data_IF_870409512558
#
_entry.id   IF_870409512558
#
_cell.length_a   1.000
_cell.length_b   1.000
_cell.length_c   1.000
_cell.angle_alpha   90.00
_cell.angle_beta   90.00
_cell.angle_gamma   90.00
#
_symmetry.space_group_name_H-M   'P 1'
#
loop_
_entity.id
_entity.type
_entity.pdbx_description
1 polymer ?
#
# COMPACT_ATOMS: atom_id res chain seq x y z
N UNK A 1 -24.28 -35.65 -18.02
CA UNK A 1 -23.67 -34.43 -18.76
C UNK A 1 -24.42 -33.94 -19.68
N UNK A 2 -24.85 -32.50 -19.91
CA UNK A 2 -24.63 -32.23 -21.45
C UNK A 2 -23.64 -31.55 -22.16
N UNK A 3 -23.61 -32.29 -23.28
CA UNK A 3 -21.94 -32.39 -24.63
C UNK A 3 -22.08 -30.63 -24.15
N UNK A 4 -20.67 -30.22 -24.06
CA UNK A 4 -20.58 -29.11 -24.79
C UNK A 4 -19.86 -28.39 -25.83
N UNK A 5 -20.94 -28.11 -25.98
CA UNK A 5 -20.99 -27.08 -27.54
C UNK A 5 -19.59 -26.84 -27.86
N UNK A 6 -19.26 -27.45 -28.90
CA UNK A 6 -17.64 -26.06 -29.46
C UNK A 6 -17.82 -25.91 -30.69
N UNK A 7 -17.33 -24.11 -30.59
CA UNK A 7 -17.11 -23.59 -31.64
C UNK A 7 -15.95 -23.87 -32.14
N UNK A 8 -16.19 -24.01 -33.65
CA UNK A 8 -15.72 -24.39 -35.00
C UNK A 8 -15.01 -23.43 -35.88
N UNK A 9 -15.37 -22.39 -35.61
CA UNK A 9 -15.14 -20.92 -36.11
C UNK A 9 -15.77 -19.60 -36.01
N UNK A 10 -14.81 -18.57 -36.62
CA UNK A 10 -15.86 -17.05 -35.92
C UNK A 10 -17.49 -17.16 -36.22
N UNK A 11 -17.73 -17.64 -37.32
CA UNK A 11 -19.17 -17.64 -37.68
C UNK A 11 -20.00 -17.94 -36.98
N UNK A 12 -19.63 -19.14 -36.63
CA UNK A 12 -20.18 -20.26 -35.96
C UNK A 12 -20.70 -19.72 -34.09
N UNK A 13 -19.24 -19.13 -33.52
CA UNK A 13 -19.30 -18.32 -32.42
C UNK A 13 -20.70 -17.28 -32.09
N UNK A 14 -20.74 -16.66 -33.59
CA UNK A 14 -21.48 -15.09 -34.20
C UNK A 14 -22.76 -15.60 -33.90
N UNK A 15 -23.33 -16.53 -34.55
CA UNK A 15 -24.27 -17.40 -34.50
C UNK A 15 -24.82 -17.78 -32.98
N UNK A 16 -24.17 -18.63 -31.99
CA UNK A 16 -24.41 -18.97 -30.81
C UNK A 16 -24.36 -17.77 -29.87
N UNK A 17 -23.90 -16.46 -30.11
CA UNK A 17 -24.10 -15.67 -29.57
C UNK A 17 -25.68 -14.63 -29.87
N UNK A 18 -25.87 -14.56 -31.14
CA UNK A 18 -27.08 -13.88 -31.55
C UNK A 18 -28.06 -14.88 -30.97
N UNK A 19 -28.00 -16.09 -31.15
CA UNK A 19 -29.04 -16.89 -30.59
C UNK A 19 -28.84 -17.34 -28.85
N UNK A 20 -28.32 -16.42 -28.48
CA UNK A 20 -28.49 -16.66 -26.89
C UNK A 20 -27.81 -17.99 -26.15
N UNK A 21 -27.15 -18.82 -27.23
CA UNK A 21 -26.62 -19.81 -26.30
C UNK A 21 -24.94 -19.88 -26.50
N UNK A 22 -24.61 -19.19 -26.44
CA UNK A 22 -22.80 -18.66 -26.44
C UNK A 22 -22.39 -19.60 -24.77
N UNK A 23 -23.74 -19.38 -23.74
CA UNK A 23 -22.81 -19.53 -22.29
C UNK A 23 -22.84 -21.29 -22.00
N UNK A 24 -21.22 -20.95 -21.84
CA UNK A 24 -20.92 -22.49 -21.26
C UNK A 24 -20.00 -23.03 -22.77
N UNK A 25 -19.80 -22.37 -23.42
CA UNK A 25 -19.40 -22.98 -25.19
C UNK A 25 -17.90 -22.94 -24.64
N UNK A 26 -17.59 -24.47 -25.68
CA UNK A 26 -15.80 -23.97 -24.97
C UNK A 26 -15.42 -23.62 -27.02
N UNK A 27 -14.58 -23.05 -26.89
CA UNK A 27 -13.62 -22.15 -28.28
C UNK A 27 -12.15 -22.56 -28.15
N UNK A 28 -11.97 -23.58 -28.95
CA UNK A 28 -10.63 -24.08 -29.22
C UNK A 28 -9.48 -24.02 -30.86
N UNK A 29 -8.12 -23.07 -30.41
CA UNK A 29 -7.73 -23.41 -31.56
C UNK A 29 -8.66 -22.58 -32.89
N UNK A 30 -9.53 -21.30 -32.33
CA UNK A 30 -9.77 -20.11 -33.42
C UNK A 30 -9.01 -18.86 -33.58
N UNK A 31 -8.77 -18.36 -34.36
CA UNK A 31 -8.35 -17.12 -34.44
C UNK A 31 -9.38 -16.46 -34.39
N UNK A 32 -9.60 -15.45 -33.53
CA UNK A 32 -10.92 -14.19 -32.98
C UNK A 32 -10.14 -13.11 -33.01
N UNK A 33 -8.81 -12.71 -33.53
CA UNK A 33 -8.29 -11.25 -33.64
C UNK A 33 -9.34 -10.36 -33.87
N UNK A 34 -9.68 -8.98 -32.99
CA UNK A 34 -10.49 -8.07 -33.47
C UNK A 34 -11.96 -8.28 -33.22
N UNK A 35 -12.40 -9.65 -32.56
CA UNK A 35 -13.71 -9.65 -32.87
C UNK A 35 -14.48 -8.73 -32.07
N UNK A 36 -15.83 -8.34 -32.50
CA UNK A 36 -16.37 -7.94 -31.92
C UNK A 36 -17.96 -8.84 -30.95
N UNK A 37 -17.47 -8.73 -29.98
CA UNK A 37 -18.06 -9.75 -28.63
C UNK A 37 -18.47 -8.58 -27.75
N UNK A 38 -19.31 -7.40 -28.30
CA UNK A 38 -19.59 -6.18 -26.67
C UNK A 38 -21.09 -6.44 -26.39
N UNK A 39 -20.97 -6.00 -24.93
CA UNK A 39 -22.79 -6.92 -24.51
C UNK A 39 -22.55 -7.94 -24.70
N UNK A 40 -22.04 -8.98 -25.42
CA UNK A 40 -22.51 -10.25 -25.47
C UNK A 40 -22.35 -11.50 -23.56
N UNK A 41 -22.98 -12.24 -23.80
CA UNK A 41 -23.86 -12.97 -22.52
C UNK A 41 -22.74 -14.53 -22.70
N UNK A 42 -21.22 -14.99 -22.62
CA UNK A 42 -20.24 -15.08 -22.52
C UNK A 42 -20.00 -16.30 -21.31
N UNK A 43 -20.83 -15.72 -20.22
CA UNK A 43 -20.73 -16.49 -19.10
C UNK A 43 -20.46 -18.31 -19.38
N UNK A 44 -19.41 -18.42 -18.13
CA UNK A 44 -18.85 -19.99 -17.96
C UNK A 44 -18.10 -20.42 -19.14
N UNK A 45 -17.46 -19.69 -20.44
CA UNK A 45 -17.12 -20.38 -21.14
C UNK A 45 -15.66 -20.59 -21.30
N UNK A 46 -15.48 -21.56 -22.16
CA UNK A 46 -13.55 -22.38 -21.93
C UNK A 46 -13.06 -21.61 -23.89
N UNK A 47 -12.10 -20.89 -23.16
CA UNK A 47 -11.38 -20.43 -24.54
C UNK A 47 -10.07 -21.18 -24.04
N UNK A 48 -9.30 -21.91 -24.87
CA UNK A 48 -8.28 -22.96 -25.24
C UNK A 48 -7.74 -22.18 -26.40
N UNK A 49 -6.16 -21.86 -26.35
CA UNK A 49 -4.95 -21.40 -27.46
C UNK A 49 -5.43 -20.65 -28.80
N UNK A 50 -6.62 -19.73 -28.30
CA UNK A 50 -7.26 -18.78 -28.79
C UNK A 50 -6.85 -17.38 -29.12
N UNK A 51 -6.88 -16.94 -29.72
CA UNK A 51 -6.04 -15.53 -30.18
C UNK A 51 -7.45 -14.30 -30.32
N UNK A 52 -7.27 -13.90 -29.06
CA UNK A 52 -9.07 -12.48 -28.68
C UNK A 52 -8.04 -11.41 -28.58
N UNK A 53 -6.80 -11.06 -29.41
CA UNK A 53 -6.11 -9.77 -29.67
C UNK A 53 -6.53 -8.60 -30.56
N UNK A 54 -6.49 -7.79 -29.66
CA UNK A 54 -7.64 -6.31 -30.18
C UNK A 54 -8.80 -6.85 -30.01
N UNK A 55 -9.60 -7.47 -29.46
CA UNK A 55 -11.07 -8.13 -29.22
C UNK A 55 -11.95 -6.99 -28.77
N UNK A 56 -12.73 -6.86 -29.27
CA UNK A 56 -13.79 -5.71 -28.90
C UNK A 56 -14.98 -6.46 -27.75
N UNK A 57 -14.76 -6.61 -26.28
CA UNK A 57 -15.20 -7.10 -24.99
C UNK A 57 -15.93 -6.00 -23.85
N UNK A 58 -16.21 -4.80 -24.80
CA UNK A 58 -16.72 -3.81 -24.10
C UNK A 58 -18.33 -3.93 -23.44
N UNK A 59 -18.43 -4.49 -22.24
CA UNK A 59 -19.95 -4.58 -21.32
C UNK A 59 -19.86 -6.14 -21.47
N UNK A 60 -19.03 -6.85 -21.99
CA UNK A 60 -19.70 -8.68 -22.19
C UNK A 60 -19.42 -9.19 -20.69
N UNK A 61 -20.29 -10.11 -20.58
CA UNK A 61 -20.60 -10.91 -19.83
C UNK A 61 -19.89 -12.05 -19.52
N UNK A 62 -18.59 -12.23 -18.66
CA UNK A 62 -17.74 -13.30 -18.82
C UNK A 62 -17.75 -14.03 -17.37
N UNK A 63 -18.19 -13.39 -16.64
CA UNK A 63 -18.56 -14.18 -15.12
C UNK A 63 -18.20 -15.69 -15.15
N UNK A 64 -16.94 -16.53 -14.22
CA UNK A 64 -16.56 -17.30 -14.37
C UNK A 64 -15.99 -18.26 -15.89
N UNK A 65 -15.72 -17.23 -16.96
CA UNK A 65 -15.34 -17.64 -17.93
C UNK A 65 -13.76 -18.18 -17.98
N UNK A 66 -13.29 -19.51 -19.10
CA UNK A 66 -12.08 -19.58 -17.96
C UNK A 66 -11.04 -19.30 -19.33
N UNK A 67 -9.78 -18.79 -19.57
CA UNK A 67 -8.90 -18.47 -20.61
C UNK A 67 -7.45 -19.44 -20.13
N UNK A 68 -7.24 -20.49 -20.93
CA UNK A 68 -5.84 -21.24 -21.06
C UNK A 68 -5.31 -21.10 -22.17
N UNK A 69 -4.06 -19.82 -22.27
CA UNK A 69 -2.80 -19.96 -23.36
C UNK A 69 -3.57 -19.05 -24.06
N UNK A 70 -4.24 -17.59 -23.92
CA UNK A 70 -4.92 -17.29 -24.60
C UNK A 70 -4.32 -15.84 -24.74
N UNK A 71 -4.25 -14.93 -26.03
CA UNK A 71 -4.04 -13.90 -26.15
C UNK A 71 -4.91 -12.68 -26.07
N UNK A 72 -4.80 -11.63 -24.79
CA UNK A 72 -5.70 -10.74 -25.31
C UNK A 72 -4.69 -9.21 -25.55
N UNK A 73 -3.59 -9.50 -26.14
CA UNK A 73 -3.26 -8.27 -26.23
C UNK A 73 -4.05 -6.65 -26.91
N UNK A 74 -4.29 -5.73 -26.01
CA UNK A 74 -4.65 -4.39 -26.73
C UNK A 74 -6.31 -5.24 -26.88
N UNK A 75 -7.28 -6.07 -25.90
CA UNK A 75 -8.11 -6.48 -26.00
C UNK A 75 -9.35 -5.44 -25.23
N UNK A 76 -10.38 -4.59 -25.15
CA UNK A 76 -10.89 -3.69 -24.76
C UNK A 76 -12.56 -4.25 -23.94
N UNK A 77 -11.85 -4.55 -22.53
CA UNK A 77 -12.90 -5.15 -21.71
C UNK A 77 -13.53 -4.07 -20.76
N UNK A 78 -13.80 -2.62 -21.78
CA UNK A 78 -14.78 -1.72 -20.92
C UNK A 78 -15.20 -1.98 -20.38
N UNK A 79 -15.81 -1.43 -18.78
CA UNK A 79 -17.08 -2.68 -18.55
C UNK A 79 -17.52 -3.63 -18.51
N UNK A 80 -16.72 -4.64 -19.08
CA UNK A 80 -16.97 -5.51 -18.80
C UNK A 80 -17.06 -6.35 -17.62
N UNK A 81 -18.15 -7.58 -16.97
CA UNK A 81 -17.84 -8.23 -16.03
C UNK A 81 -17.12 -9.66 -15.97
N UNK A 82 -15.86 -9.90 -15.53
CA UNK A 82 -14.98 -10.47 -15.46
C UNK A 82 -14.76 -11.36 -14.21
N UNK A 83 -16.18 -11.18 -13.09
CA UNK A 83 -15.82 -11.66 -11.93
C UNK A 83 -15.89 -13.69 -11.97
N UNK A 84 -14.46 -13.85 -11.07
CA UNK A 84 -13.97 -15.37 -11.05
C UNK A 84 -13.85 -15.92 -12.25
N UNK A 85 -13.23 -15.15 -13.07
CA UNK A 85 -12.71 -15.67 -14.57
C UNK A 85 -11.33 -15.92 -14.14
N UNK A 86 -10.86 -17.27 -15.09
CA UNK A 86 -9.55 -18.00 -14.89
C UNK A 86 -9.18 -17.11 -15.91
N UNK A 87 -7.67 -16.18 -15.64
CA UNK A 87 -6.99 -15.95 -16.70
C UNK A 87 -5.30 -16.05 -16.52
N UNK A 88 -4.94 -17.27 -16.02
CA UNK A 88 -3.68 -18.03 -15.40
C UNK A 88 -2.85 -17.86 -16.88
N UNK A 89 -1.54 -16.86 -16.40
CA UNK A 89 -1.11 -16.43 -17.40
C UNK A 89 -1.27 -15.95 -19.14
N UNK A 90 -2.19 -14.91 -18.76
CA UNK A 90 -3.13 -14.59 -19.66
C UNK A 90 -2.53 -13.44 -20.55
N UNK A 91 -1.97 -13.63 -21.52
CA UNK A 91 -1.42 -11.88 -22.03
C UNK A 91 -2.24 -11.03 -22.28
N UNK A 92 -2.28 -9.90 -21.44
CA UNK A 92 -2.96 -8.66 -21.30
C UNK A 92 -2.51 -7.22 -21.58
N UNK A 93 -1.30 -7.28 -22.51
CA UNK A 93 -0.47 -6.35 -22.64
C UNK A 93 -1.40 -5.23 -23.46
N UNK A 94 -1.41 -3.99 -22.81
CA UNK A 94 -2.22 -2.82 -23.36
C UNK A 94 -3.84 -3.16 -23.35
N UNK A 95 -4.53 -4.04 -22.49
CA UNK A 95 -5.88 -4.56 -22.34
C UNK A 95 -6.54 -3.34 -22.00
N UNK A 96 -7.78 -2.81 -22.05
CA UNK A 96 -8.58 -1.81 -21.85
C UNK A 96 -9.02 -2.42 -20.34
N UNK A 97 -9.01 -2.36 -19.42
CA UNK A 97 -9.99 -3.08 -18.49
C UNK A 97 -10.56 -1.73 -17.54
N UNK A 98 -10.93 -0.48 -17.73
CA UNK A 98 -11.44 0.62 -17.43
C UNK A 98 -13.24 0.46 -17.12
N UNK A 99 -13.34 0.73 -15.57
CA UNK A 99 -14.18 -0.04 -14.93
C UNK A 99 -15.07 -1.17 -15.41
N UNK A 100 -13.75 -2.54 -15.78
CA UNK A 100 -14.17 -3.70 -15.02
C UNK A 100 -14.68 -4.55 -14.23
N UNK A 101 -14.87 -5.63 -14.10
CA UNK A 101 -15.19 -6.19 -12.72
C UNK A 101 -14.21 -7.59 -12.81
N UNK A 102 -13.10 -7.48 -12.13
CA UNK A 102 -12.22 -8.41 -11.64
C UNK A 102 -12.37 -9.34 -10.33
N UNK A 103 -13.42 -8.67 -9.56
CA UNK A 103 -13.35 -9.72 -8.25
C UNK A 103 -13.58 -11.23 -8.34
N UNK A 104 -12.68 -11.83 -7.52
CA UNK A 104 -11.98 -13.44 -7.38
C UNK A 104 -11.59 -13.86 -8.51
N UNK A 105 -11.43 -12.45 -9.63
CA UNK A 105 -10.39 -13.52 -10.51
C UNK A 105 -9.32 -14.37 -10.88
N UNK A 106 -8.88 -15.02 -11.25
CA UNK A 106 -7.17 -15.40 -10.77
C UNK A 106 -6.19 -14.80 -12.19
N UNK A 107 -5.53 -14.21 -11.82
CA UNK A 107 -4.52 -13.61 -13.04
C UNK A 107 -3.35 -14.15 -12.64
N UNK A 108 -3.41 -15.20 -11.83
CA UNK A 108 -1.44 -15.75 -11.65
C UNK A 108 -1.09 -15.83 -12.37
N UNK A 109 0.11 -15.41 -12.78
CA UNK A 109 1.11 -15.26 -13.80
C UNK A 109 0.83 -14.55 -15.45
N UNK A 110 -0.39 -13.73 -15.09
CA UNK A 110 -0.87 -12.78 -15.72
C UNK A 110 0.13 -11.77 -16.09
N UNK A 111 0.51 -11.66 -17.53
CA UNK A 111 1.39 -9.84 -18.30
C UNK A 111 0.35 -8.64 -18.51
N UNK A 112 0.13 -8.19 -17.61
CA UNK A 112 -0.66 -6.77 -18.08
C UNK A 112 0.12 -5.86 -17.87
N UNK A 113 1.66 -5.88 -18.34
CA UNK A 113 2.54 -4.52 -19.32
C UNK A 113 1.11 -3.68 -19.49
N UNK A 114 1.60 -2.29 -19.12
CA UNK A 114 0.84 -1.33 -20.10
C UNK A 114 -0.59 -1.08 -20.48
N UNK A 115 -1.46 -1.95 -20.01
CA UNK A 115 -2.73 -2.54 -19.50
C UNK A 115 -3.37 -1.39 -18.75
N UNK A 116 -4.41 -0.76 -18.89
CA UNK A 116 -5.33 0.35 -18.03
C UNK A 116 -6.27 -0.67 -17.35
N UNK A 117 -6.01 -0.15 -15.86
CA UNK A 117 -6.80 -0.58 -14.78
C UNK A 117 -7.74 -0.05 -14.11
N UNK A 118 -8.09 1.82 -14.95
CA UNK A 118 -8.69 3.20 -13.77
C UNK A 118 -9.94 1.99 -13.87
N UNK A 119 -10.50 2.76 -12.65
CA UNK A 119 -11.62 1.85 -11.43
C UNK A 119 -11.69 0.68 -12.10
N UNK A 120 -10.84 0.08 -11.59
CA UNK A 120 -11.26 -1.62 -12.28
C UNK A 120 -11.72 -2.06 -10.22
N UNK A 121 -12.22 -2.92 -10.49
CA UNK A 121 -12.58 -4.13 -9.53
C UNK A 121 -11.74 -4.73 -9.42
N UNK A 122 -10.66 -4.76 -8.34
CA UNK A 122 -9.24 -6.18 -8.52
C UNK A 122 -9.26 -6.94 -6.90
N UNK A 123 -11.08 -6.69 -6.46
CA UNK A 123 -11.22 -7.33 -4.91
C UNK A 123 -11.06 -8.79 -4.92
N UNK A 124 -10.19 -9.65 -4.19
CA UNK A 124 -10.56 -10.74 -3.65
C UNK A 124 -9.73 -11.47 -4.83
N UNK A 125 -8.93 -10.51 -6.17
CA UNK A 125 -8.21 -10.64 -7.00
C UNK A 125 -6.71 -11.85 -6.63
N UNK A 126 -6.33 -13.10 -7.45
CA UNK A 126 -5.50 -14.04 -7.00
C UNK A 126 -3.79 -12.94 -8.07
N UNK A 127 -3.35 -12.17 -7.90
CA UNK A 127 -1.95 -11.73 -9.04
C UNK A 127 -1.10 -12.17 -8.57
N UNK A 128 -0.57 -13.34 -8.26
CA UNK A 128 0.81 -14.29 -7.45
C UNK A 128 1.22 -14.24 -9.25
N UNK A 129 2.79 -13.49 -8.81
CA UNK A 129 3.22 -13.69 -10.20
C UNK A 129 2.73 -13.15 -11.52
N UNK A 130 1.44 -12.07 -11.43
CA UNK A 130 1.64 -11.00 -12.06
C UNK A 130 2.51 -10.15 -12.09
N UNK A 131 2.38 -9.47 -13.40
CA UNK A 131 3.59 -8.86 -13.93
C UNK A 131 2.49 -7.35 -13.94
N UNK A 132 2.52 -6.47 -13.16
CA UNK A 132 1.88 -4.82 -13.33
C UNK A 132 2.68 -3.79 -13.48
N UNK A 133 4.02 -4.17 -13.42
CA UNK A 133 5.44 -3.04 -13.73
C UNK A 133 4.58 -1.31 -14.81
N UNK A 134 4.75 -0.37 -13.56
CA UNK A 134 4.40 0.75 -14.76
C UNK A 134 3.14 1.11 -14.91
N UNK A 135 2.26 0.07 -14.14
CA UNK A 135 0.68 0.77 -14.75
C UNK A 135 -0.09 1.71 -13.90
N UNK A 136 -0.64 2.40 -14.61
CA UNK A 136 -1.48 3.53 -14.05
C UNK A 136 -2.54 2.54 -13.20
N UNK A 137 -2.28 2.90 -12.44
CA UNK A 137 -3.65 2.12 -10.81
C UNK A 137 -4.80 3.19 -10.67
N UNK A 138 -4.73 4.00 -11.17
CA UNK A 138 -5.33 5.03 -10.54
C UNK A 138 -6.91 5.23 -10.24
N UNK A 139 -7.29 5.31 -8.83
CA UNK A 139 -8.44 4.60 -8.41
C UNK A 139 -8.94 2.94 -8.20
N UNK A 140 -7.99 2.55 -8.22
CA UNK A 140 -8.37 0.89 -8.23
C UNK A 140 -8.89 0.42 -7.19
N UNK A 141 -9.52 -0.47 -6.74
CA UNK A 141 -9.76 -1.48 -5.69
C UNK A 141 -9.57 -2.36 -5.33
N UNK A 142 -8.14 -2.53 -4.91
CA UNK A 142 -7.70 -4.09 -4.94
C UNK A 142 -7.83 -4.72 -3.35
N UNK A 143 -8.45 -4.16 -2.46
CA UNK A 143 -8.97 -5.12 -1.17
C UNK A 143 -8.11 -5.94 -0.42
N UNK A 144 -8.75 -6.70 0.24
CA UNK A 144 -8.13 -7.83 0.78
C UNK A 144 -7.70 -9.56 -0.41
N UNK A 145 -7.04 -8.55 -1.52
CA UNK A 145 -6.64 -9.70 -2.16
C UNK A 145 -5.74 -10.16 -2.30
N UNK A 146 -4.89 -11.02 -2.57
CA UNK A 146 -3.73 -12.03 -2.55
C UNK A 146 -2.95 -11.50 -3.54
N UNK A 147 -1.89 -10.32 -3.10
CA UNK A 147 -1.31 -9.81 -4.84
C UNK A 147 0.07 -10.92 -4.72
N UNK A 148 0.52 -11.36 -3.18
CA UNK A 148 1.44 -12.09 -3.24
C UNK A 148 3.09 -12.20 -3.89
N UNK A 149 3.49 -12.38 -4.69
CA UNK A 149 4.76 -12.15 -5.10
C UNK A 149 4.66 -11.16 -6.68
N UNK A 150 3.64 -10.74 -6.52
CA UNK A 150 2.85 -9.63 -7.53
C UNK A 150 4.63 -8.41 -7.93
N UNK A 151 5.04 -7.98 -9.06
CA UNK A 151 5.52 -7.18 -9.49
C UNK A 151 5.23 -5.78 -9.36
N UNK A 152 5.32 -5.18 -8.39
CA UNK A 152 4.82 -3.74 -8.38
C UNK A 152 5.90 -3.15 -9.00
N UNK A 153 7.09 -2.83 -9.03
CA UNK A 153 8.06 -2.17 -9.40
C UNK A 153 7.59 -1.12 -10.59
N UNK A 154 8.21 0.21 -10.26
CA UNK A 154 7.45 1.40 -11.11
C UNK A 154 5.91 1.85 -11.51
N UNK A 155 5.67 0.88 -10.19
CA UNK A 155 3.37 1.01 -10.78
C UNK A 155 3.29 2.26 -9.91
N UNK A 156 2.31 2.47 -10.58
CA UNK A 156 1.89 3.96 -10.08
C UNK A 156 0.09 3.70 -9.51
N UNK A 157 -0.05 4.19 -8.25
CA UNK A 157 -0.97 3.97 -7.46
C UNK A 157 -1.75 6.05 -7.04
N UNK A 158 -3.03 6.28 -7.46
CA UNK A 158 -3.28 7.49 -6.86
C UNK A 158 -4.47 7.28 -6.69
N UNK A 159 -5.06 7.45 -4.96
CA UNK A 159 -6.60 7.70 -5.17
C UNK A 159 -6.96 5.96 -4.64
N UNK A 160 -5.84 4.79 -4.95
CA UNK A 160 -6.08 3.54 -4.94
C UNK A 160 -6.44 2.72 -3.61
N UNK A 161 -7.36 1.93 -3.05
CA UNK A 161 -7.70 1.19 -1.99
C UNK A 161 -7.25 -0.21 -2.28
N UNK A 162 -5.79 -0.28 -0.76
CA UNK A 162 -5.53 -0.82 -0.73
C UNK A 162 -5.93 -1.83 0.79
N UNK A 163 -6.84 -1.49 1.38
CA UNK A 163 -6.80 -2.01 2.58
C UNK A 163 -6.86 -3.08 2.86
N UNK A 164 -6.31 -3.66 3.96
CA UNK A 164 -6.50 -5.26 4.17
C UNK A 164 -6.15 -6.00 3.14
N UNK A 165 -4.92 -5.33 2.47
CA UNK A 165 -4.30 -6.07 1.25
C UNK A 165 -2.93 -6.93 1.76
N UNK A 166 -2.63 -8.18 1.50
CA UNK A 166 -1.33 -8.76 1.92
C UNK A 166 -0.26 -7.95 0.37
N UNK A 167 0.85 -7.37 0.88
CA UNK A 167 1.81 -6.66 0.35
C UNK A 167 3.37 -7.98 0.77
N UNK A 168 3.28 -8.43 1.92
CA UNK A 168 4.36 -9.11 2.03
C UNK A 168 5.31 -9.36 1.27
N UNK A 169 5.44 -10.08 0.07
CA UNK A 169 6.02 -11.40 -0.97
C UNK A 169 6.19 -9.92 -2.14
N UNK A 170 5.53 -8.92 -2.21
CA UNK A 170 5.42 -8.04 -3.56
C UNK A 170 6.99 -7.36 -4.21
N UNK A 171 7.12 -7.14 -4.87
CA UNK A 171 8.12 -6.46 -5.16
C UNK A 171 7.67 -5.05 -5.61
N UNK A 172 8.19 -4.11 -5.18
CA UNK A 172 8.05 -2.76 -4.79
C UNK A 172 9.79 -2.24 -4.71
N UNK A 173 9.91 -1.01 -5.92
CA UNK A 173 11.61 -0.13 -5.96
C UNK A 173 11.01 1.44 -6.04
N UNK A 174 11.89 1.75 -5.65
CA UNK A 174 11.77 3.33 -5.68
C UNK A 174 11.20 4.31 -6.75
N UNK A 175 10.72 3.97 -7.97
CA UNK A 175 9.95 3.89 -8.85
C UNK A 175 8.31 3.92 -8.64
N UNK A 176 8.10 2.94 -7.41
CA UNK A 176 6.47 2.60 -6.85
C UNK A 176 6.14 4.23 -6.09
N UNK A 177 5.24 4.57 -6.93
CA UNK A 177 3.92 5.20 -6.35
C UNK A 177 2.58 4.93 -5.40
N UNK A 178 2.44 5.27 -4.00
CA UNK A 178 1.42 5.19 -3.70
C UNK A 178 0.97 6.09 -3.06
N UNK A 179 0.71 6.98 -3.92
CA UNK A 179 0.41 8.62 -3.13
C UNK A 179 -1.35 8.58 -3.20
N UNK A 180 -1.46 8.97 -2.24
CA UNK A 180 -3.01 9.77 -1.68
C UNK A 180 -3.33 8.32 -1.50
N UNK A 181 -2.61 6.70 -1.23
CA UNK A 181 -3.63 5.32 -1.52
C UNK A 181 -3.89 5.34 -0.20
N UNK A 182 -5.10 4.26 -0.19
CA UNK A 182 -5.55 3.87 1.31
C UNK A 182 -4.93 2.52 1.72
N UNK A 183 -4.27 2.44 2.44
CA UNK A 183 -3.36 0.95 2.92
C UNK A 183 -3.37 0.82 4.43
N UNK A 184 -5.08 1.14 4.90
CA UNK A 184 -5.10 0.80 6.12
C UNK A 184 -5.07 -0.59 6.01
N UNK A 185 -4.98 -1.57 7.50
CA UNK A 185 -4.60 -2.73 7.91
C UNK A 185 -4.01 -3.41 6.76
N UNK A 186 -2.96 -3.26 5.92
CA UNK A 186 -2.30 -3.76 5.36
C UNK A 186 -1.33 -4.67 6.03
N UNK A 187 -1.26 -5.59 5.23
CA UNK A 187 -0.39 -6.63 5.56
C UNK A 187 0.94 -6.46 5.06
N UNK A 188 2.33 -5.86 5.55
CA UNK A 188 3.40 -6.31 5.03
C UNK A 188 4.37 -6.09 5.65
N UNK A 189 4.77 -7.38 6.46
CA UNK A 189 5.87 -7.72 7.39
C UNK A 189 7.02 -7.81 6.71
N UNK A 190 8.33 -7.14 6.85
CA UNK A 190 9.09 -7.67 6.16
C UNK A 190 9.14 -7.16 4.68
N UNK A 191 8.25 -6.21 4.31
CA UNK A 191 7.78 -5.82 2.84
C UNK A 191 9.20 -4.59 2.28
N UNK A 192 9.63 -4.59 0.96
CA UNK A 192 9.96 -3.56 0.82
C UNK A 192 9.89 -2.78 0.02
N UNK A 193 9.36 -1.11 0.99
CA UNK A 193 8.86 0.20 0.19
C UNK A 193 10.13 1.23 0.10
N UNK A 194 11.82 0.28 -0.12
CA UNK A 194 12.75 1.02 -0.49
C UNK A 194 12.63 2.58 -1.56
N UNK A 195 12.69 3.17 -0.99
CA UNK A 195 12.49 4.32 -1.90
C UNK A 195 11.38 4.94 -2.82
N UNK A 196 10.15 4.27 -2.21
CA UNK A 196 8.85 4.62 -2.99
C UNK A 196 8.81 5.55 -2.20
N UNK A 197 7.35 6.34 -3.38
CA UNK A 197 6.50 6.81 -2.74
C UNK A 197 5.22 6.95 -2.15
N UNK A 198 5.31 7.17 -0.50
CA UNK A 198 3.99 6.81 -0.09
C UNK A 198 3.09 8.73 0.41
N UNK A 199 3.29 9.49 -0.09
CA UNK A 199 2.58 10.83 0.09
C UNK A 199 1.94 10.81 0.47
N UNK A 200 0.59 11.20 0.96
CA UNK A 200 -0.29 11.52 1.52
C UNK A 200 -1.53 9.89 2.29
N UNK A 201 -0.45 8.84 1.83
CA UNK A 201 -1.07 7.88 1.76
C UNK A 201 -1.30 7.31 3.70
N UNK A 202 -2.78 6.71 3.28
CA UNK A 202 -3.35 5.92 5.43
C UNK A 202 -2.66 4.38 5.24
N UNK A 203 -1.66 4.39 6.02
CA UNK A 203 -1.55 3.43 6.37
C UNK A 203 -1.60 3.05 8.03
N UNK A 204 -2.83 3.50 8.63
CA UNK A 204 -3.19 3.27 10.10
C UNK A 204 -3.35 1.95 10.14
N UNK A 205 -3.48 1.31 11.51
CA UNK A 205 -3.10 0.50 11.33
C UNK A 205 -2.45 -0.99 10.83
N UNK A 206 -1.73 -0.51 9.63
CA UNK A 206 -0.64 -1.47 8.90
C UNK A 206 0.09 -2.25 9.15
N UNK A 207 0.57 -3.21 9.79
CA UNK A 207 1.38 -4.60 9.72
C UNK A 207 2.85 -4.78 9.17
N UNK A 208 3.56 -3.54 9.79
CA UNK A 208 4.87 -3.28 8.99
C UNK A 208 5.80 -3.41 9.81
N UNK A 209 5.77 -4.66 10.42
CA UNK A 209 6.94 -5.60 11.55
C UNK A 209 8.69 -5.95 10.71
N UNK A 210 9.52 -4.92 10.98
CA UNK A 210 10.89 -5.16 9.67
C UNK A 210 10.81 -5.03 8.58
N UNK A 211 9.66 -4.16 8.14
CA UNK A 211 9.54 -3.44 6.79
C UNK A 211 10.96 -2.79 6.33
N UNK A 212 11.36 -2.36 5.57
CA UNK A 212 12.05 -1.51 4.53
C UNK A 212 11.50 -0.22 4.13
N UNK A 213 11.64 0.71 4.38
CA UNK A 213 11.10 2.40 4.62
C UNK A 213 12.47 3.08 4.51
N UNK A 214 13.20 2.49 4.18
CA UNK A 214 14.97 3.47 4.13
C UNK A 214 14.58 4.58 2.69
N UNK A 215 14.75 5.49 2.87
CA UNK A 215 14.19 6.94 1.89
C UNK A 215 13.01 6.83 1.15
N UNK A 216 12.18 5.85 2.16
CA UNK A 216 10.63 6.60 1.69
C UNK A 216 10.47 7.83 1.50
N UNK A 217 9.51 8.41 0.66
CA UNK A 217 9.03 9.75 1.02
C UNK A 217 7.36 9.42 1.33
N UNK A 218 7.25 10.05 2.82
CA UNK A 218 6.16 10.01 3.55
C UNK A 218 5.46 10.97 4.07
N UNK A 219 5.70 12.17 3.24
CA UNK A 219 4.94 13.99 3.34
C UNK A 219 3.74 13.50 3.65
N UNK A 220 3.29 14.04 5.22
CA UNK A 220 1.28 13.86 5.19
C UNK A 220 1.06 12.44 5.36
N UNK A 221 1.61 11.81 5.07
CA UNK A 221 0.84 10.31 5.44
C UNK A 221 0.93 9.23 6.81
N UNK A 222 -0.39 8.76 6.65
CA UNK A 222 -0.73 8.31 8.62
C UNK A 222 -0.35 6.62 8.22
N UNK A 223 0.51 6.86 9.44
CA UNK A 223 1.09 5.77 10.18
C UNK A 223 0.18 5.04 11.57
N UNK A 224 -0.88 5.85 12.27
CA UNK A 224 -1.38 5.63 12.99
C UNK A 224 -1.59 3.95 13.89
N UNK A 225 -1.31 3.98 15.11
CA UNK A 225 -1.45 2.43 15.31
C UNK A 225 -0.86 1.65 14.49
N UNK A 226 0.05 1.84 13.46
CA UNK A 226 0.56 1.08 12.93
C UNK A 226 1.63 0.13 13.45
N UNK A 227 1.86 -0.87 12.88
CA UNK A 227 3.47 -2.13 13.73
C UNK A 227 4.25 -1.87 12.86
N UNK A 228 5.16 -1.39 13.21
CA UNK A 228 6.76 -0.90 12.52
C UNK A 228 8.04 -1.52 13.53
N UNK A 229 7.59 -2.16 14.31
CA UNK A 229 8.57 -3.01 15.42
C UNK A 229 9.76 -3.01 14.18
N UNK A 230 10.92 -3.09 14.75
CA UNK A 230 12.43 -3.38 13.55
C UNK A 230 12.19 -3.27 11.73
N UNK A 231 11.22 -1.61 11.98
CA UNK A 231 11.84 -1.15 10.71
C UNK A 231 12.90 -0.69 10.44
N UNK A 232 13.18 -0.51 9.32
CA UNK A 232 14.17 0.33 8.69
C UNK A 232 14.00 1.45 8.28
N UNK A 233 13.79 2.62 9.06
CA UNK A 233 13.00 3.90 8.05
C UNK A 233 14.28 5.08 7.94
N UNK A 234 15.49 4.53 7.87
CA UNK A 234 16.86 5.80 7.90
C UNK A 234 16.39 6.40 6.53
N UNK A 235 16.69 7.44 7.39
CA UNK A 235 16.55 8.78 5.78
C UNK A 235 14.92 9.13 5.35
N UNK A 236 13.62 8.20 6.24
CA UNK A 236 12.43 8.43 5.54
C UNK A 236 12.21 9.83 5.65
N UNK A 237 11.31 10.17 4.67
CA UNK A 237 10.86 11.80 4.82
C UNK A 237 9.55 11.83 4.96
N UNK A 238 9.10 11.76 6.51
CA UNK A 238 7.70 12.39 7.37
C UNK A 238 7.43 13.09 7.00
N UNK A 239 7.57 14.14 6.74
CA UNK A 239 6.76 15.69 7.44
C UNK A 239 5.89 15.81 7.47
N UNK A 240 5.35 16.23 8.66
CA UNK A 240 4.33 16.23 8.83
C UNK A 240 3.11 14.69 8.77
N UNK A 241 4.01 13.67 9.00
CA UNK A 241 3.89 12.25 8.70
C UNK A 241 3.14 12.24 10.31
N UNK A 242 1.76 11.33 10.47
CA UNK A 242 1.22 10.83 11.57
C UNK A 242 1.59 9.49 11.96
N UNK A 243 2.50 9.25 13.03
CA UNK A 243 2.79 8.06 14.03
C UNK A 243 2.11 7.94 15.21
N UNK A 244 0.84 8.45 14.96
CA UNK A 244 0.00 8.57 16.66
C UNK A 244 -0.08 7.18 17.46
N UNK A 245 0.32 6.77 17.91
CA UNK A 245 -0.14 5.16 18.77
C UNK A 245 0.57 4.41 17.84
N UNK A 246 1.76 4.37 17.18
CA UNK A 246 2.30 3.47 16.34
C UNK A 246 3.31 2.86 17.37
N UNK A 247 3.85 1.71 16.88
CA UNK A 247 4.96 0.66 17.58
C UNK A 247 5.88 0.95 17.12
N UNK A 248 6.79 1.32 17.58
CA UNK A 248 8.19 1.21 16.99
C UNK A 248 9.35 0.82 17.50
N UNK A 249 9.40 -0.01 18.25
CA UNK A 249 10.06 -1.02 18.81
C UNK A 249 11.38 -1.32 18.33
N UNK A 250 12.19 -0.47 18.73
CA UNK A 250 14.25 -1.23 17.96
C UNK A 250 13.61 -0.59 16.18
N UNK A 251 12.65 -0.48 16.02
CA UNK A 251 12.86 0.22 14.55
C UNK A 251 13.82 1.15 14.70
N UNK A 252 14.20 1.79 13.18
CA UNK A 252 15.64 2.77 12.77
C UNK A 252 15.46 3.95 12.17
N UNK A 253 14.96 4.85 12.78
CA UNK A 253 14.65 6.27 12.36
C UNK A 253 16.14 7.73 12.07
N UNK A 254 17.24 7.13 12.08
CA UNK A 254 18.21 7.58 12.05
C UNK A 254 18.46 8.25 10.69
N UNK A 255 18.64 9.64 10.93
CA UNK A 255 18.48 11.13 9.76
C UNK A 255 17.10 10.75 8.88
N UNK A 256 16.23 10.21 9.68
CA UNK A 256 14.46 10.35 9.15
C UNK A 256 14.25 12.11 9.66
N UNK A 257 13.05 12.28 8.44
CA UNK A 257 12.60 14.25 8.56
C UNK A 257 11.61 13.97 8.45
N UNK A 258 11.12 14.13 10.22
CA UNK A 258 9.72 13.92 10.71
C UNK A 258 9.62 15.45 11.58
N UNK A 259 9.74 16.30 10.81
CA UNK A 259 9.19 17.91 10.77
C UNK A 259 7.65 18.20 11.05
N UNK A 260 7.49 18.98 12.30
CA UNK A 260 6.00 19.21 12.28
C UNK A 260 5.18 17.41 12.68
N UNK A 261 6.17 16.15 12.64
CA UNK A 261 5.47 15.07 12.98
C UNK A 261 4.30 15.15 14.05
N UNK A 262 3.47 14.03 14.15
CA UNK A 262 2.80 13.30 15.12
C UNK A 262 3.45 12.36 15.78
N UNK A 263 4.11 12.12 16.90
CA UNK A 263 3.93 10.88 17.47
C UNK A 263 3.84 10.66 18.93
N UNK A 264 2.34 11.43 19.07
CA UNK A 264 1.59 11.42 20.26
C UNK A 264 2.02 9.99 20.76
N UNK A 265 1.81 9.50 21.90
CA UNK A 265 1.90 8.09 22.37
C UNK A 265 2.60 6.77 21.68
N UNK A 266 3.53 7.19 20.99
CA UNK A 266 4.10 6.22 20.30
C UNK A 266 4.69 5.71 21.45
N UNK A 267 4.92 4.28 21.00
CA UNK A 267 5.73 2.82 21.93
C UNK A 267 6.75 3.17 21.14
N UNK A 268 7.84 3.16 21.53
CA UNK A 268 9.29 3.10 21.35
C UNK A 268 10.40 3.39 21.49
N UNK A 269 10.63 2.29 23.32
CA UNK A 269 11.75 2.11 23.77
C UNK A 269 13.13 1.12 22.63
N UNK A 270 13.76 2.16 22.83
CA UNK A 270 15.34 1.56 22.34
C UNK A 270 15.17 1.99 20.66
N UNK A 271 14.46 3.02 20.40
CA UNK A 271 14.26 3.39 19.01
C UNK A 271 15.73 4.30 18.53
N UNK A 272 16.36 4.25 17.51
CA UNK A 272 17.34 5.09 16.75
C UNK A 272 16.44 5.90 15.95
N UNK A 273 16.97 7.39 16.72
CA UNK A 273 16.74 8.49 15.92
C UNK A 273 17.97 9.65 15.89
N UNK A 274 19.28 9.08 15.52
CA UNK A 274 20.32 9.48 15.39
C UNK A 274 20.18 10.41 14.52
N UNK A 275 20.66 11.65 14.60
CA UNK A 275 20.65 12.89 13.33
C UNK A 275 19.18 13.10 12.94
N UNK A 276 18.31 12.54 13.68
CA UNK A 276 16.48 12.74 13.01
C UNK A 276 16.63 14.03 12.84
N UNK A 277 15.64 14.69 12.19
CA UNK A 277 14.98 15.83 12.38
C UNK A 277 13.53 15.52 12.78
N UNK A 278 13.05 16.13 13.98
CA UNK A 278 11.70 16.10 14.99
C UNK A 278 11.66 18.01 15.29
N UNK A 279 11.90 18.93 14.43
CA UNK A 279 11.41 20.37 14.61
C UNK A 279 10.25 20.24 14.60
N UNK A 280 9.45 20.98 15.74
CA UNK A 280 8.31 20.96 16.15
C UNK A 280 7.52 19.87 16.04
N UNK A 281 8.05 18.72 16.19
CA UNK A 281 7.57 17.27 16.10
C UNK A 281 6.43 17.15 17.32
N UNK A 282 5.66 16.54 17.13
CA UNK A 282 4.45 15.80 18.64
C UNK A 282 4.51 14.56 18.90
N UNK A 283 5.65 14.99 20.61
CA UNK A 283 6.11 13.46 20.83
C UNK A 283 5.02 13.45 22.48
N UNK A 284 4.30 14.21 22.42
CA UNK A 284 3.48 13.55 23.94
C UNK A 284 3.30 12.77 24.00
N UNK A 285 3.23 12.04 25.40
CA UNK A 285 3.30 10.80 26.04
C UNK A 285 3.92 9.90 25.42
N UNK A 286 4.70 10.29 24.30
CA UNK A 286 5.90 8.94 23.80
C UNK A 286 6.54 8.32 25.17
N UNK A 287 6.93 6.73 24.69
CA UNK A 287 7.81 6.04 25.24
C UNK A 287 8.85 5.87 24.41
N UNK A 288 9.75 6.92 25.21
CA UNK A 288 10.87 6.80 24.46
C UNK A 288 12.17 6.48 24.85
N UNK A 289 12.07 5.55 26.08
CA UNK A 289 12.84 4.90 26.94
C UNK A 289 14.35 3.99 26.32
N UNK A 290 15.19 4.45 26.51
CA UNK A 290 16.46 4.00 26.57
C UNK A 290 16.96 4.32 24.43
N UNK A 291 15.91 5.56 23.91
CA UNK A 291 16.24 5.91 22.73
C UNK A 291 17.27 6.83 22.44
N UNK A 292 18.15 6.45 21.23
CA UNK A 292 19.26 7.21 20.54
C UNK A 292 19.10 7.93 19.89
N UNK A 293 19.28 9.41 20.45
CA UNK A 293 19.09 10.73 19.77
C UNK A 293 19.99 11.72 19.69
N UNK A 294 21.30 10.82 19.44
CA UNK A 294 22.51 11.31 19.42
C UNK A 294 22.46 12.44 18.03
N UNK A 295 22.46 14.05 18.52
CA UNK A 295 22.56 15.17 17.37
C UNK A 295 21.16 14.98 16.64
N UNK A 296 20.24 14.70 17.60
CA UNK A 296 18.81 14.67 17.19
C UNK A 296 18.43 16.45 17.14
N UNK A 297 17.43 17.25 15.79
CA UNK A 297 17.38 18.33 16.36
C UNK A 297 15.41 17.84 16.65
N UNK A 298 15.39 18.32 17.83
CA UNK A 298 14.44 18.62 18.43
C UNK A 298 13.97 20.02 18.85
N UNK A 299 14.33 21.19 18.36
CA UNK A 299 13.96 22.05 18.15
C UNK A 299 12.29 22.68 17.88
N UNK A 300 12.36 22.97 19.08
CA UNK A 300 10.42 23.41 19.29
C UNK A 300 9.40 22.28 19.42
N UNK A 301 9.88 21.18 19.50
CA UNK A 301 8.99 19.91 20.07
C UNK A 301 8.45 19.80 21.19
N UNK A 302 7.07 19.05 20.98
CA UNK A 302 6.27 18.26 22.34
C UNK A 302 7.01 17.55 23.23
N UNK A 303 7.85 17.02 23.76
CA UNK A 303 7.99 16.43 24.49
C UNK A 303 7.34 16.03 25.83
N UNK A 304 6.37 16.56 26.35
CA UNK A 304 5.20 16.58 27.25
C UNK A 304 4.65 15.47 27.62
N UNK A 305 5.00 14.86 28.83
CA UNK A 305 4.56 13.25 29.29
C UNK A 305 5.11 12.21 28.60
N UNK A 306 6.70 12.91 28.04
CA UNK A 306 6.96 11.13 27.44
C UNK A 306 8.25 11.23 28.11
N UNK A 307 8.28 10.06 28.45
CA UNK A 307 9.24 8.72 29.20
C UNK A 307 10.31 8.70 27.78
N UNK A 308 11.88 9.58 28.05
CA UNK A 308 13.03 9.38 27.93
C UNK A 308 14.24 9.04 28.85
N UNK A 309 13.90 8.16 29.95
CA UNK A 309 14.68 8.00 30.92
C UNK A 309 15.86 6.56 30.22
N UNK A 310 16.91 7.02 30.57
CA UNK A 310 17.88 5.95 29.98
C UNK A 310 18.23 6.65 28.65
N UNK A 311 17.40 7.44 28.08
CA UNK A 311 18.14 8.03 26.10
C UNK A 311 18.96 8.53 26.75
N UNK A 312 19.37 8.22 25.30
CA UNK A 312 20.67 9.00 25.21
C UNK A 312 21.00 10.33 23.94
N UNK A 313 20.96 11.30 23.97
CA UNK A 313 21.01 12.72 23.72
C UNK A 313 22.06 13.38 24.01
N UNK A 314 23.24 12.84 23.66
CA UNK A 314 24.48 13.69 23.69
C UNK A 314 24.15 14.63 22.27
N UNK A 315 24.90 15.86 22.10
CA UNK A 315 24.52 16.90 21.05
C UNK A 315 23.06 16.83 20.34
N UNK A 316 22.21 16.31 20.91
CA UNK A 316 21.24 16.93 20.60
C UNK A 316 20.70 18.65 20.56
N UNK A 317 19.64 19.37 19.77
CA UNK A 317 19.52 20.31 19.91
C UNK A 317 17.77 20.21 20.43
N UNK A 318 17.52 20.95 21.42
CA UNK A 318 16.19 21.05 22.21
C UNK A 318 15.62 22.24 22.71
N UNK A 319 16.75 23.25 21.70
CA UNK A 319 16.15 24.67 21.95
C UNK A 319 14.99 24.80 21.68
N UNK A 320 13.73 25.47 22.44
CA UNK A 320 12.45 25.47 22.78
C UNK A 320 11.47 24.71 22.96
N UNK A 321 12.31 23.79 23.05
CA UNK A 321 11.08 22.41 23.23
C UNK A 321 10.07 22.28 24.57
N UNK A 322 8.99 21.52 24.65
CA UNK A 322 8.39 21.81 25.91
C UNK A 322 8.79 20.25 26.39
N UNK A 323 8.93 19.72 27.72
CA UNK A 323 9.88 18.97 28.27
C UNK A 323 8.86 18.72 29.92
N UNK A 324 7.23 19.42 29.62
CA UNK A 324 6.82 19.56 30.75
C UNK A 324 6.20 18.04 31.60
N UNK A 325 6.36 17.77 32.15
CA UNK A 325 6.04 16.55 33.05
C UNK A 325 7.26 15.12 32.34
N UNK A 326 8.09 15.69 31.52
CA UNK A 326 8.73 14.61 30.47
C UNK A 326 10.03 13.83 31.95
N UNK A 327 9.52 12.00 31.65
CA UNK A 327 10.75 11.82 32.31
C UNK A 327 12.19 11.45 31.80
N UNK A 328 12.99 12.23 32.34
CA UNK A 328 14.67 12.14 31.70
C UNK A 328 15.48 11.67 32.91
N UNK A 329 14.94 10.98 33.69
CA UNK A 329 15.37 9.95 34.67
C UNK A 329 16.57 9.46 33.91
N UNK A 330 18.01 9.54 34.16
CA UNK A 330 19.58 8.73 33.89
C UNK A 330 19.87 9.11 32.18
N UNK A 331 19.01 10.03 31.55
CA UNK A 331 19.38 10.65 30.23
C UNK A 331 20.53 11.34 30.40
N UNK A 332 21.26 10.84 28.87
CA UNK A 332 22.12 11.84 28.81
C UNK A 332 22.51 12.90 28.20
N UNK A 333 22.95 14.00 28.07
CA UNK A 333 22.91 15.03 27.20
C UNK A 333 23.67 15.76 27.14
N UNK A 334 25.35 15.33 27.07
CA UNK A 334 26.35 15.57 26.78
C UNK A 334 26.74 16.45 25.41
N UNK A 335 26.61 17.85 25.60
CA UNK A 335 27.06 18.48 25.10
C UNK A 335 25.48 19.66 23.80
N UNK A 336 24.37 19.00 24.80
CA UNK A 336 23.14 19.26 24.30
C UNK A 336 22.65 20.57 24.37
N UNK A 337 22.19 21.26 23.04
CA UNK A 337 22.13 22.64 23.23
C UNK A 337 20.29 22.62 24.13
N UNK A 338 20.14 23.84 24.57
CA UNK A 338 18.91 23.68 25.35
C UNK A 338 18.62 25.09 25.55
N UNK A 339 18.44 25.88 24.78
CA UNK A 339 18.31 27.34 24.77
C UNK A 339 16.71 27.96 24.58
N UNK A 340 15.85 27.93 25.83
CA UNK A 340 14.31 28.38 25.47
C UNK A 340 14.23 27.13 26.56
N UNK A 341 14.59 25.68 26.76
CA UNK A 341 13.85 24.86 26.88
C UNK A 341 12.84 24.84 28.64
N UNK A 342 11.78 24.59 27.88
CA UNK A 342 10.61 24.47 28.97
C UNK A 342 10.44 23.27 30.02
N UNK A 343 10.66 23.60 30.61
CA UNK A 343 10.64 22.76 31.91
C UNK A 343 8.66 22.32 32.28
N UNK A 344 8.56 21.74 33.58
CA UNK A 344 7.20 21.83 34.19
C UNK A 344 6.88 22.87 34.97
N UNK A 345 6.21 23.48 34.07
CA UNK A 345 4.90 24.12 34.24
C UNK A 345 4.45 23.96 35.59
N UNK A 346 4.46 24.79 36.53
CA UNK A 346 3.72 24.39 38.33
C UNK A 346 2.29 24.28 37.82
N UNK A 347 1.70 25.35 37.67
CA UNK A 347 0.22 25.67 37.69
C UNK A 347 -0.60 24.98 36.38
N UNK A 348 -0.33 24.46 35.90
CA UNK A 348 -0.87 23.64 34.88
C UNK A 348 -0.45 21.90 35.31
N UNK A 349 1.23 21.41 36.18
CA UNK A 349 0.73 20.58 36.83
C UNK A 349 -0.17 20.60 37.50
N UNK A 350 -0.38 21.54 38.76
CA UNK A 350 -1.68 21.45 39.62
C UNK A 350 -2.45 21.23 39.07
N UNK A 351 -3.11 21.55 38.07
CA UNK A 351 -4.91 21.78 37.32
C UNK A 351 -4.59 19.81 36.82
N UNK A 352 -3.94 19.50 35.90
CA UNK A 352 -3.38 17.71 35.72
C UNK A 352 -3.48 17.28 37.04
N UNK A 353 -3.29 17.58 38.05
CA UNK A 353 -3.24 16.52 39.14
C UNK A 353 -4.55 16.26 40.08
N UNK A 354 -4.92 17.56 39.48
CA UNK A 354 -6.72 17.96 40.23
C UNK A 354 -7.65 16.85 39.15
N UNK A 355 -7.37 16.84 38.08
CA UNK A 355 -8.17 16.33 36.92
C UNK A 355 -7.78 14.78 37.23
N UNK A 356 -7.23 14.31 37.50
CA UNK A 356 -6.77 12.48 37.86
C UNK A 356 -7.21 12.56 39.06
N UNK A 357 -7.70 13.08 40.34
CA UNK A 357 -8.74 12.67 41.04
C UNK A 357 -9.70 12.53 41.54
N UNK A 358 -10.14 13.29 40.66
CA UNK A 358 -11.87 13.64 40.56
C UNK A 358 -12.56 12.40 40.05
#
# INVERSE_FOLDING_TARGET
>A
MAATTVVTNRAHLMELCAQGRARGVRVEAVDLAGVDLREMDLQRTQWVSVSLAGARLAGARLTGAQFSGVELAGADFTGADLADARLLGAILTRALLVDANLEGADLTGADLREACLLRTNLSDVTLAGASLAGLDLTTCRVGSSALGAADLRGARFFLADFSGADLTACKLDERTELRQCLLERVEGTGVSFHGASLEDANLSDARLEGADLRGVKAAQSCFARADLRRARLMGLQGKRADFTEARLEGADLSLAILEDAELVRVRAPGVQLRGAKLGQARLGKADLRGASLEGASLSWADLSHADLSHATLDHAILDFANTHRANMSQARLSGASRNGLRGTDPDRAAAEDFSTNG
#
